data_IF_768425622702
#
_entry.id   IF_768425622702
#
_cell.length_a   1.000
_cell.length_b   1.000
_cell.length_c   1.000
_cell.angle_alpha   90.00
_cell.angle_beta   90.00
_cell.angle_gamma   90.00
#
_symmetry.space_group_name_H-M   'P 1'
#
loop_
_entity.id
_entity.type
_entity.pdbx_description
1 polymer ?
#
# COMPACT_ATOMS: atom_id res chain seq x y z
N UNK A 1 12.37 4.77 -7.45
CA UNK A 1 11.76 6.22 -7.80
C UNK A 1 10.98 5.95 -5.80
N UNK A 2 11.00 7.14 -5.23
CA UNK A 2 10.29 7.34 -4.14
C UNK A 2 9.77 8.56 -3.44
N UNK A 3 8.37 8.71 -2.99
CA UNK A 3 8.09 9.74 -2.46
C UNK A 3 6.96 9.50 -0.85
N UNK A 4 7.37 10.72 0.03
CA UNK A 4 6.47 9.99 1.05
C UNK A 4 5.26 10.86 1.33
N UNK A 5 4.39 10.13 1.78
CA UNK A 5 3.13 11.15 2.17
C UNK A 5 2.32 10.76 3.56
N UNK A 6 1.75 11.51 3.76
CA UNK A 6 1.30 11.43 5.35
C UNK A 6 -0.36 10.68 5.23
N UNK A 7 -0.72 10.03 6.55
CA UNK A 7 -2.20 9.83 6.22
C UNK A 7 -3.02 10.38 7.02
N UNK A 8 -3.61 11.42 6.48
CA UNK A 8 -4.51 12.27 7.17
C UNK A 8 -5.80 11.33 7.92
N UNK A 9 -6.44 10.51 7.64
CA UNK A 9 -7.48 9.71 8.28
C UNK A 9 -7.71 8.35 7.96
N UNK A 10 -7.72 7.62 9.19
CA UNK A 10 -7.92 6.18 8.90
C UNK A 10 -9.34 5.85 8.31
N UNK A 11 -10.53 6.60 8.15
CA UNK A 11 -11.46 6.44 7.92
C UNK A 11 -11.45 5.67 6.49
N UNK A 12 -10.96 6.50 5.70
CA UNK A 12 -10.74 6.33 4.16
C UNK A 12 -9.26 6.27 3.84
N UNK A 13 -8.48 5.26 4.69
CA UNK A 13 -7.24 5.32 4.10
C UNK A 13 -7.13 4.62 2.98
N UNK A 14 -7.62 3.64 2.38
CA UNK A 14 -7.66 2.83 0.94
C UNK A 14 -7.79 3.91 0.23
N UNK A 15 -8.69 4.88 0.14
CA UNK A 15 -8.73 5.58 -0.84
C UNK A 15 -7.67 6.73 -0.88
N UNK A 16 -7.00 7.09 0.10
CA UNK A 16 -5.98 7.97 0.44
C UNK A 16 -4.52 7.68 -0.11
N UNK A 17 -4.59 5.73 0.17
CA UNK A 17 -3.47 5.78 -0.72
C UNK A 17 -3.67 5.09 -2.03
N UNK A 18 -4.94 5.48 -2.34
CA UNK A 18 -5.25 4.98 -3.93
C UNK A 18 -4.64 6.71 -4.59
N UNK A 19 -5.00 7.04 -4.23
CA UNK A 19 -4.95 8.76 -4.39
C UNK A 19 -3.80 9.29 -4.53
N UNK A 20 -2.44 8.72 -3.48
CA UNK A 20 -1.36 8.80 -3.50
C UNK A 20 -0.69 8.05 -4.74
N UNK A 21 -1.29 6.65 -4.75
CA UNK A 21 -0.26 5.84 -6.18
C UNK A 21 -0.56 6.57 -7.37
N UNK A 22 -2.01 6.84 -7.87
CA UNK A 22 -2.07 8.13 -8.66
C UNK A 22 -1.58 8.84 -8.83
N UNK A 23 -1.18 10.18 -7.73
CA UNK A 23 -0.69 10.97 -7.90
C UNK A 23 1.34 10.46 -8.34
N UNK A 24 1.91 9.64 -7.29
CA UNK A 24 2.98 9.04 -8.19
C UNK A 24 2.73 8.94 -9.10
N UNK A 25 2.19 7.86 -10.06
CA UNK A 25 2.50 7.38 -10.81
C UNK A 25 2.51 8.62 -12.64
N UNK A 26 1.69 9.88 -11.82
CA UNK A 26 1.43 11.13 -12.38
C UNK A 26 2.69 11.91 -12.70
N UNK A 27 3.07 11.93 -11.31
CA UNK A 27 4.69 12.54 -11.31
C UNK A 27 5.57 11.95 -12.24
N UNK A 28 5.98 10.45 -11.50
CA UNK A 28 7.02 9.04 -11.96
C UNK A 28 6.81 8.62 -13.29
N UNK A 29 5.34 8.13 -14.06
CA UNK A 29 5.41 7.54 -15.11
C UNK A 29 5.02 6.49 -14.76
N UNK A 30 5.19 5.69 -13.70
CA UNK A 30 5.14 4.72 -13.38
C UNK A 30 4.36 4.42 -11.82
N UNK A 31 3.42 2.92 -11.73
CA UNK A 31 2.87 3.07 -10.52
C UNK A 31 3.80 2.79 -9.65
N UNK A 32 3.24 2.89 -8.05
CA UNK A 32 4.08 2.25 -6.72
C UNK A 32 4.19 0.68 -7.13
N UNK A 33 5.16 -0.63 -6.20
CA UNK A 33 4.79 -1.25 -6.12
C UNK A 33 5.50 -2.05 -4.39
N UNK A 34 5.62 -0.39 -3.72
CA UNK A 34 6.04 -0.97 -2.46
C UNK A 34 5.47 0.36 -1.64
N UNK A 35 5.51 -0.33 -0.55
CA UNK A 35 4.79 1.11 0.60
C UNK A 35 5.30 0.82 1.78
N UNK A 36 6.78 1.45 1.99
CA UNK A 36 7.11 1.34 2.93
C UNK A 36 6.67 1.84 4.13
N UNK A 37 6.64 1.89 5.18
CA UNK A 37 6.56 2.36 6.30
C UNK A 37 6.85 2.11 7.82
N UNK A 38 7.49 2.40 8.73
CA UNK A 38 7.14 2.05 10.75
C UNK A 38 6.33 0.56 10.84
N UNK A 39 7.01 0.12 11.44
CA UNK A 39 6.22 -1.13 12.04
C UNK A 39 4.87 -0.96 12.88
N UNK A 40 4.68 0.48 13.71
CA UNK A 40 3.66 0.80 14.13
C UNK A 40 2.59 1.36 13.06
N UNK A 41 2.95 1.97 11.89
CA UNK A 41 2.15 2.38 10.50
C UNK A 41 1.20 1.17 10.47
N UNK A 42 2.51 0.20 9.72
CA UNK A 42 2.07 -0.70 8.91
C UNK A 42 0.92 -2.03 10.16
N UNK A 43 1.16 -1.60 11.14
CA UNK A 43 0.29 -2.55 12.04
C UNK A 43 -1.13 -1.34 12.18
N UNK A 44 -0.72 -0.03 12.05
CA UNK A 44 -2.27 0.73 11.95
C UNK A 44 -3.44 -0.01 10.89
N UNK A 45 -2.63 -0.22 9.37
CA UNK A 45 -2.64 -0.17 8.28
C UNK A 45 -3.50 -2.00 7.93
N UNK A 46 -2.91 -2.85 8.84
CA UNK A 46 -3.37 -3.76 9.28
C UNK A 46 -4.79 -4.00 9.94
N UNK A 47 -5.07 -3.16 11.30
CA UNK A 47 -5.83 -3.01 12.13
C UNK A 47 -7.05 -2.22 11.15
N UNK A 48 -6.61 -1.29 10.14
CA UNK A 48 -7.79 -1.00 9.65
C UNK A 48 -8.45 -1.53 8.33
N UNK A 49 -7.03 -2.89 7.57
CA UNK A 49 -8.07 -3.69 6.40
C UNK A 49 -8.87 -4.49 7.15
N UNK A 50 -8.84 -5.31 8.71
CA UNK A 50 -9.15 -6.18 9.24
C UNK A 50 -10.85 -5.51 9.50
N UNK A 51 -10.99 -4.39 10.33
CA UNK A 51 -11.90 -3.67 10.03
C UNK A 51 -12.71 -3.79 9.27
N UNK A 52 -12.29 -3.26 8.01
CA UNK A 52 -12.92 -2.97 6.77
C UNK A 52 -13.91 -4.45 6.30
N UNK A 53 -12.80 -5.80 6.44
CA UNK A 53 -13.31 -7.00 5.90
C UNK A 53 -14.45 -7.66 6.80
N UNK A 54 -14.30 -7.47 8.53
CA UNK A 54 -15.48 -7.42 9.15
C UNK A 54 -16.61 -6.75 9.12
N UNK A 55 -16.81 -5.78 8.20
CA UNK A 55 -18.03 -5.62 7.73
C UNK A 55 -18.46 -5.90 6.44
N UNK A 56 -18.05 -6.66 5.81
CA UNK A 56 -18.28 -7.16 4.55
C UNK A 56 -18.84 -8.89 4.49
N UNK A 57 -18.07 -9.21 5.55
CA UNK A 57 -18.81 -10.84 5.81
C UNK A 57 -19.93 -10.94 7.00
N UNK A 58 -20.53 -11.26 6.66
CA UNK A 58 -22.04 -11.85 7.59
C UNK A 58 -21.63 -13.55 7.44
N UNK A 59 -20.98 -13.73 8.53
CA UNK A 59 -21.06 -15.54 8.27
C UNK A 59 -19.73 -16.06 9.39
N UNK A 60 -18.79 -15.58 9.59
CA UNK A 60 -18.14 -16.25 10.55
C UNK A 60 -17.07 -14.89 10.68
N UNK A 61 -16.92 -14.66 12.21
CA UNK A 61 -16.41 -13.60 13.34
C UNK A 61 -14.71 -13.46 12.80
N UNK A 62 -14.20 -12.76 12.01
CA UNK A 62 -13.16 -12.90 12.12
C UNK A 62 -12.36 -12.82 12.71
N UNK A 63 -11.39 -13.81 13.82
CA UNK A 63 -10.96 -13.42 14.97
C UNK A 63 -10.17 -12.35 15.08
N UNK A 64 -10.64 -11.51 16.34
CA UNK A 64 -9.57 -10.41 15.85
C UNK A 64 -8.62 -10.28 16.33
N UNK A 65 -7.61 -11.30 16.97
CA UNK A 65 -6.44 -12.04 17.55
C UNK A 65 -5.50 -12.02 16.24
N UNK A 66 -6.64 -12.59 15.25
CA UNK A 66 -5.88 -13.42 13.58
C UNK A 66 -5.58 -12.08 13.02
N UNK A 67 -3.63 -12.25 13.34
CA UNK A 67 -3.08 -11.35 12.72
C UNK A 67 -3.22 -11.90 11.16
N UNK A 68 -4.20 -11.18 10.52
CA UNK A 68 -3.80 -11.13 8.82
C UNK A 68 -2.86 -10.19 8.20
N UNK A 69 -1.18 -10.97 7.89
CA UNK A 69 -0.21 -9.85 7.71
C UNK A 69 -0.78 -9.41 6.25
N UNK A 70 -0.86 -7.91 5.72
CA UNK A 70 -1.08 -7.18 4.93
C UNK A 70 -0.18 -7.59 4.45
N UNK A 71 0.07 -8.69 2.94
CA UNK A 71 0.77 -9.20 1.97
C UNK A 71 0.64 -8.36 1.26
N UNK A 72 -0.26 -7.91 0.47
CA UNK A 72 -0.23 -6.29 -0.15
C UNK A 72 -2.02 -5.69 -0.67
N UNK A 73 -1.34 -4.57 -1.05
CA UNK A 73 -2.93 -3.76 -1.10
C UNK A 73 -2.86 -3.28 -2.82
N UNK A 74 -4.11 -4.19 -3.53
CA UNK A 74 -3.78 -4.01 -4.79
C UNK A 74 -5.45 -2.94 -4.93
N UNK A 75 -4.55 -2.09 -5.49
CA UNK A 75 -5.06 -0.99 -6.80
C UNK A 75 -6.17 -1.37 -8.19
N UNK A 76 -6.46 -0.88 -8.85
CA UNK A 76 -7.05 -0.75 -10.18
C UNK A 76 -6.17 -1.49 -10.66
N UNK A 77 -5.11 -1.16 -11.31
CA UNK A 77 -3.74 -0.93 -12.07
C UNK A 77 -2.50 -1.52 -11.34
N UNK A 78 -2.33 -1.60 -10.41
CA UNK A 78 -0.84 -1.70 -9.36
C UNK A 78 -1.31 -3.03 -8.21
N UNK A 79 -0.27 -3.10 -7.95
CA UNK A 79 -0.31 -4.14 -6.47
C UNK A 79 1.08 -3.60 -5.42
N UNK A 80 0.69 -3.23 -4.44
CA UNK A 80 1.95 -2.72 -3.67
C UNK A 80 1.96 -3.80 -2.24
N UNK A 81 3.10 -4.34 -2.51
CA UNK A 81 4.19 -5.10 -1.03
C UNK A 81 4.07 -4.30 0.01
N UNK A 82 3.93 -4.28 1.27
CA UNK A 82 4.17 -3.22 2.46
C UNK A 82 5.58 -4.09 2.92
N UNK A 83 6.34 -3.14 3.05
CA UNK A 83 7.75 -3.43 3.74
C UNK A 83 8.24 -2.56 4.84
N UNK A 84 8.44 -2.67 5.94
CA UNK A 84 9.25 -2.63 7.04
C UNK A 84 10.12 -1.52 7.23
N UNK A 85 10.18 -0.31 7.23
CA UNK A 85 11.38 0.75 7.17
C UNK A 85 11.29 1.84 8.51
N UNK A 86 12.62 1.64 9.02
CA UNK A 86 12.70 2.52 10.40
C UNK A 86 13.08 3.93 10.04
N UNK A 87 13.35 4.33 8.88
CA UNK A 87 13.56 5.81 8.54
C UNK A 87 12.64 6.39 7.53
N UNK A 88 11.35 6.13 8.12
CA UNK A 88 10.26 6.22 7.21
C UNK A 88 9.11 7.34 8.52
N UNK A 89 9.24 8.59 8.58
CA UNK A 89 8.96 9.38 9.23
C UNK A 89 7.51 8.90 9.98
N UNK A 90 7.08 9.32 11.38
CA UNK A 90 6.05 8.93 12.04
C UNK A 90 4.34 8.96 11.33
N UNK A 91 3.69 8.57 11.84
CA UNK A 91 2.10 9.54 10.40
C UNK A 91 2.73 9.03 9.13
N UNK A 92 3.57 8.81 8.60
CA UNK A 92 4.03 8.56 7.11
C UNK A 92 4.26 7.03 6.38
N UNK A 93 3.81 7.38 5.43
CA UNK A 93 4.42 6.01 4.55
C UNK A 93 5.03 6.50 3.03
N UNK A 94 6.21 6.25 3.01
CA UNK A 94 6.57 5.82 1.19
C UNK A 94 6.27 5.12 0.45
N UNK A 95 5.94 5.40 -0.69
CA UNK A 95 5.80 4.64 -1.85
C UNK A 95 7.10 4.54 -2.74
N UNK A 96 6.68 3.57 -2.86
CA UNK A 96 8.05 3.44 -4.21
C UNK A 96 8.07 2.54 -4.87
N UNK A 97 8.68 2.53 -5.94
CA UNK A 97 9.08 1.50 -7.66
C UNK A 97 9.95 1.32 -7.43
N UNK A 98 10.66 -0.05 -6.93
CA UNK A 98 11.85 -0.40 -6.60
C UNK A 98 12.13 -1.63 -7.73
N UNK A 99 11.29 -2.70 -8.58
CA UNK A 99 11.31 -3.23 -9.68
C UNK A 99 10.67 -2.84 -10.24
N UNK A 100 11.25 -3.36 -11.67
CA UNK A 100 10.19 -3.28 -12.88
C UNK A 100 9.57 -4.58 -12.97
N UNK A 101 8.14 -3.97 -13.32
CA UNK A 101 7.38 -5.67 -13.39
C UNK A 101 7.76 -6.04 -15.25
N UNK A 102 7.21 -7.84 -15.12
CA UNK A 102 7.89 -8.14 -16.44
C UNK A 102 7.06 -7.14 -17.30
N UNK A 103 6.37 -6.60 -17.39
CA UNK A 103 5.42 -5.68 -18.88
C UNK A 103 6.13 -4.67 -18.91
N UNK A 104 6.96 -3.99 -17.62
CA UNK A 104 7.76 -3.00 -17.84
C UNK A 104 9.08 -3.53 -18.74
N UNK A 105 9.87 -4.58 -18.71
CA UNK A 105 10.67 -4.70 -19.43
C UNK A 105 10.11 -5.40 -20.98
N UNK A 106 9.30 -5.40 -20.96
CA UNK A 106 8.84 -5.82 -22.37
C UNK A 106 8.41 -4.60 -23.42
N UNK A 107 8.31 -3.98 -22.53
CA UNK A 107 7.99 -2.54 -23.24
C UNK A 107 9.75 -1.98 -23.79
N UNK A 108 10.39 -2.08 -22.77
CA UNK A 108 11.84 -1.83 -23.09
C UNK A 108 12.76 -2.49 -24.16
N UNK A 109 12.16 -3.53 -24.68
CA UNK A 109 12.78 -4.65 -25.66
C UNK A 109 12.10 -4.37 -27.02
N UNK A 110 11.11 -3.68 -27.19
CA UNK A 110 10.10 -3.36 -28.00
C UNK A 110 10.60 -1.93 -28.79
N UNK A 111 11.47 -0.86 -28.44
CA UNK A 111 12.43 -0.02 -28.97
C UNK A 111 13.43 0.15 -29.72
#
# INVERSE_FOLDING_TARGET
>A
MRKTYRIANWRDWDKQVDACARDFQAEYGRAPNLLAASQVMLRRFNLAANRAHVGKRSGEAADPSAYIELQGFVGTDYSLLFVEEDDVPERSFSLVYAFASDEDMELAASV
#
